data_IF_810258465548
#
_entry.id   IF_810258465548
#
_cell.length_a   1.000
_cell.length_b   1.000
_cell.length_c   1.000
_cell.angle_alpha   90.00
_cell.angle_beta   90.00
_cell.angle_gamma   90.00
#
_symmetry.space_group_name_H-M   'P 1'
#
loop_
_entity.id
_entity.type
_entity.pdbx_description
1 polymer ?
#
# COMPACT_ATOMS: atom_id res chain seq x y z
N UNK A 1 3.27 -39.07 -19.40
CA UNK A 1 3.32 -38.42 -18.02
C UNK A 1 2.14 -38.96 -17.77
N UNK A 2 1.51 -39.48 -16.64
CA UNK A 2 0.01 -40.28 -16.84
C UNK A 2 -1.09 -39.24 -16.36
N UNK A 3 -1.86 -39.89 -16.74
CA UNK A 3 -3.24 -38.63 -16.70
C UNK A 3 -3.61 -37.86 -15.81
N UNK A 4 -3.34 -38.57 -14.54
CA UNK A 4 -3.83 -38.63 -13.00
C UNK A 4 -2.96 -36.93 -12.84
N UNK A 5 -1.40 -37.60 -13.26
CA UNK A 5 -0.71 -36.56 -12.67
C UNK A 5 -0.62 -35.07 -13.64
N UNK A 6 -0.96 -35.61 -15.02
CA UNK A 6 -1.74 -34.23 -15.97
C UNK A 6 -2.35 -33.25 -15.37
N UNK A 7 -3.95 -33.83 -15.26
CA UNK A 7 -5.22 -33.64 -14.62
C UNK A 7 -4.73 -32.34 -13.17
N UNK A 8 -3.66 -32.85 -12.24
CA UNK A 8 -3.51 -32.54 -11.45
C UNK A 8 -2.28 -31.22 -11.47
N UNK A 9 -1.66 -31.17 -12.15
CA UNK A 9 -1.01 -30.25 -12.85
C UNK A 9 -1.36 -29.26 -13.74
N UNK A 10 -2.67 -29.32 -14.53
CA UNK A 10 -3.52 -28.46 -14.90
C UNK A 10 -4.22 -27.94 -13.79
N UNK A 11 -4.93 -28.43 -12.89
CA UNK A 11 -5.25 -28.04 -11.23
C UNK A 11 -4.69 -26.96 -10.97
N UNK A 12 -3.75 -27.27 -10.68
CA UNK A 12 -2.50 -26.59 -9.87
C UNK A 12 -2.22 -25.18 -10.76
N UNK A 13 -2.19 -25.23 -12.44
CA UNK A 13 -1.56 -24.30 -13.09
C UNK A 13 -2.63 -23.31 -13.10
N UNK A 14 -4.17 -23.63 -13.18
CA UNK A 14 -5.08 -23.02 -13.40
C UNK A 14 -5.39 -22.07 -11.81
N UNK A 15 -5.45 -22.70 -10.77
CA UNK A 15 -5.34 -21.92 -9.66
C UNK A 15 -4.13 -20.75 -9.35
N UNK A 16 -3.08 -20.93 -9.73
CA UNK A 16 -2.06 -20.74 -10.32
C UNK A 16 -2.13 -19.09 -10.90
N UNK A 17 -2.74 -19.46 -12.02
CA UNK A 17 -3.53 -18.07 -13.20
C UNK A 17 -4.24 -17.18 -12.55
N UNK A 18 -5.15 -18.29 -11.65
CA UNK A 18 -6.36 -17.08 -11.10
C UNK A 18 -5.72 -16.46 -9.95
N UNK A 19 -4.50 -16.73 -8.76
CA UNK A 19 -3.73 -16.31 -8.26
C UNK A 19 -3.00 -14.66 -8.93
N UNK A 20 -2.99 -14.69 -10.74
CA UNK A 20 -2.42 -13.92 -10.56
C UNK A 20 -3.30 -12.38 -11.36
N UNK A 21 -5.00 -12.74 -11.22
CA UNK A 21 -6.23 -11.69 -11.31
C UNK A 21 -5.99 -11.19 -9.64
N UNK A 22 -5.88 -11.90 -8.25
CA UNK A 22 -5.62 -11.18 -7.40
C UNK A 22 -4.44 -10.44 -6.83
N UNK A 23 -3.31 -10.68 -7.45
CA UNK A 23 -1.90 -9.77 -7.42
C UNK A 23 -2.63 -8.51 -8.41
N UNK A 24 -2.81 -8.63 -9.47
CA UNK A 24 -3.62 -7.51 -10.84
C UNK A 24 -4.10 -6.87 -9.43
N UNK A 25 -5.44 -7.07 -8.94
CA UNK A 25 -6.54 -6.19 -7.90
C UNK A 25 -5.71 -5.54 -6.69
N UNK A 26 -4.00 -6.73 -6.20
CA UNK A 26 -3.41 -5.70 -5.20
C UNK A 26 -2.80 -4.31 -5.70
N UNK A 27 -2.51 -4.86 -7.33
CA UNK A 27 -1.88 -3.20 -7.63
C UNK A 27 -1.79 -2.47 -7.47
N UNK A 28 -3.42 -2.58 -7.83
CA UNK A 28 -4.35 -0.99 -8.31
C UNK A 28 -5.24 -0.61 -6.85
N UNK A 29 -5.06 -1.41 -5.70
CA UNK A 29 -5.45 -1.19 -4.44
C UNK A 29 -4.64 0.53 -3.58
N UNK A 30 -5.43 1.23 -4.02
CA UNK A 30 -4.77 2.51 -3.71
C UNK A 30 -5.23 3.07 -2.42
N UNK A 31 -6.05 2.37 -1.43
CA UNK A 31 -6.37 2.70 -0.13
C UNK A 31 -6.35 1.52 0.44
N UNK A 32 -6.13 2.09 2.07
CA UNK A 32 -5.32 1.28 2.78
C UNK A 32 -6.82 0.27 3.51
N UNK A 33 -7.97 0.37 3.33
CA UNK A 33 -8.56 -0.69 3.28
C UNK A 33 -9.08 -1.82 2.27
N UNK A 34 -8.63 -1.15 0.54
CA UNK A 34 -8.34 -1.94 -0.34
C UNK A 34 -7.11 -3.02 -0.04
N UNK A 35 -6.17 -1.65 0.19
CA UNK A 35 -5.16 -3.12 0.31
C UNK A 35 -4.94 -4.08 1.47
N UNK A 36 -5.38 -3.48 2.51
CA UNK A 36 -5.82 -4.96 3.80
C UNK A 36 -6.67 -5.67 3.23
N UNK A 37 -7.93 -5.76 2.46
CA UNK A 37 -8.75 -6.40 1.97
C UNK A 37 -8.04 -7.13 0.45
N UNK A 38 -7.32 -6.47 -0.19
CA UNK A 38 -6.66 -7.50 -1.17
C UNK A 38 -5.54 -8.35 -0.74
N UNK A 39 -4.80 -7.66 0.30
CA UNK A 39 -3.52 -8.86 0.94
C UNK A 39 -4.33 -10.18 1.88
N UNK A 40 -5.23 -9.88 2.40
CA UNK A 40 -5.84 -11.01 3.15
C UNK A 40 -6.32 -11.93 2.04
N UNK A 41 -7.23 -11.49 0.75
CA UNK A 41 -7.78 -12.44 -0.05
C UNK A 41 -6.08 -13.10 -0.65
N UNK A 42 -5.04 -12.44 -0.84
CA UNK A 42 -4.31 -13.20 -1.36
C UNK A 42 -3.39 -14.30 -0.22
N UNK A 43 -3.72 -13.56 0.77
CA UNK A 43 -3.33 -14.74 2.22
C UNK A 43 -4.18 -15.86 2.34
N UNK A 44 -5.42 -15.66 2.49
CA UNK A 44 -6.49 -17.18 2.26
C UNK A 44 -6.14 -17.66 1.00
N UNK A 45 -6.30 -17.04 -0.66
CA UNK A 45 -5.53 -17.96 -1.84
C UNK A 45 -4.52 -18.39 -1.63
N UNK A 46 -3.48 -18.17 -0.57
CA UNK A 46 -2.23 -18.78 -0.66
C UNK A 46 -1.83 -20.42 0.53
N UNK A 47 -2.76 -19.64 1.18
CA UNK A 47 -3.05 -21.06 2.13
C UNK A 47 -4.35 -22.10 1.25
N UNK A 48 -5.09 -21.58 0.90
CA UNK A 48 -5.88 -22.66 -0.02
C UNK A 48 -5.16 -23.13 -0.76
N UNK A 49 -4.48 -22.74 -1.79
CA UNK A 49 -3.19 -23.38 -2.83
C UNK A 49 -2.14 -24.07 -2.11
N UNK A 50 -1.78 -24.08 -0.96
CA UNK A 50 -0.76 -25.10 -0.01
C UNK A 50 -1.84 -25.92 0.37
N UNK A 51 -2.62 -26.09 1.00
CA UNK A 51 -3.81 -26.88 1.50
C UNK A 51 -4.31 -28.12 0.23
N UNK A 52 -4.06 -27.41 -1.07
CA UNK A 52 -4.58 -28.56 -2.27
C UNK A 52 -3.41 -29.24 -2.78
N UNK A 53 -2.49 -28.21 -2.49
CA UNK A 53 -0.76 -28.99 -2.87
C UNK A 53 -0.36 -30.25 -1.99
N UNK A 54 -0.72 -30.29 -0.83
CA UNK A 54 -0.29 -30.61 0.28
C UNK A 54 -1.27 -31.97 0.50
N UNK A 55 -2.77 -32.05 0.25
CA UNK A 55 -3.77 -33.29 0.10
C UNK A 55 -3.13 -33.82 -1.09
N UNK A 56 -2.85 -33.28 -2.65
CA UNK A 56 -2.61 -33.75 -3.66
C UNK A 56 -0.99 -34.30 -3.64
N UNK A 57 -0.25 -33.74 -2.77
CA UNK A 57 1.21 -34.64 -2.30
C UNK A 57 0.85 -35.75 -1.68
N UNK A 58 -0.02 -35.65 -0.53
CA UNK A 58 -0.45 -37.21 0.35
C UNK A 58 -0.83 -37.84 -0.61
N UNK A 59 -1.98 -38.00 -1.57
CA UNK A 59 -3.01 -38.90 -2.63
C UNK A 59 -1.72 -39.33 -3.57
N UNK A 60 -0.72 -38.62 -3.81
CA UNK A 60 0.54 -39.44 -4.67
C UNK A 60 1.28 -40.00 -4.19
N UNK A 61 1.65 -39.63 -2.97
CA UNK A 61 3.08 -40.54 -2.07
C UNK A 61 2.21 -41.87 -1.70
N UNK A 62 0.74 -41.75 -1.19
CA UNK A 62 -0.09 -43.10 -1.29
C UNK A 62 0.12 -43.75 -2.96
N UNK A 63 -0.43 -43.50 -3.45
CA UNK A 63 -0.19 -43.89 -5.15
C UNK A 63 0.95 -44.61 -5.64
N UNK A 64 1.99 -43.94 -5.01
CA UNK A 64 3.43 -44.62 -5.15
C UNK A 64 3.71 -45.50 -4.20
N UNK A 65 3.00 -45.65 -3.12
CA UNK A 65 3.65 -46.81 -2.37
C UNK A 65 2.76 -47.79 -2.29
N UNK A 66 1.30 -48.02 -3.09
CA UNK A 66 0.43 -48.77 -3.81
C UNK A 66 1.18 -49.72 -4.85
N UNK A 67 1.34 -51.18 -3.83
CA UNK A 67 1.80 -52.28 -4.76
C UNK A 67 1.68 -52.57 -5.52
N UNK A 68 0.33 -52.34 -6.40
CA UNK A 68 -0.25 -52.79 -7.78
C UNK A 68 0.26 -51.55 -8.71
N UNK A 69 0.85 -50.40 -8.54
CA UNK A 69 1.24 -49.67 -9.55
C UNK A 69 2.13 -50.01 -10.56
N UNK A 70 2.38 -49.74 -11.90
CA UNK A 70 3.58 -50.08 -12.34
C UNK A 70 4.64 -48.96 -11.72
N UNK A 71 6.26 -49.79 -11.93
CA UNK A 71 7.60 -49.49 -11.89
C UNK A 71 7.65 -47.87 -12.42
N UNK A 72 6.97 -47.77 -13.36
CA UNK A 72 6.89 -46.54 -14.90
C UNK A 72 5.92 -45.31 -13.79
N UNK A 73 4.89 -45.57 -13.53
CA UNK A 73 4.27 -44.75 -13.11
C UNK A 73 4.92 -44.37 -11.85
N UNK A 74 5.52 -45.31 -10.26
CA UNK A 74 5.94 -45.18 -9.40
C UNK A 74 7.01 -43.92 -9.57
N UNK A 75 8.01 -44.36 -10.49
CA UNK A 75 9.07 -43.50 -10.66
C UNK A 75 9.09 -42.02 -11.23
N UNK A 76 7.76 -41.59 -12.10
CA UNK A 76 7.05 -40.59 -12.69
C UNK A 76 6.63 -39.80 -11.21
N UNK A 77 5.98 -40.21 -10.41
CA UNK A 77 5.65 -39.68 -8.81
C UNK A 77 6.59 -39.51 -8.16
N UNK A 78 7.88 -40.06 -8.08
CA UNK A 78 9.04 -39.65 -7.33
C UNK A 78 9.50 -38.38 -8.23
N UNK A 79 9.83 -38.25 -9.26
CA UNK A 79 9.90 -37.02 -10.48
C UNK A 79 8.98 -36.21 -9.26
N UNK A 80 7.53 -36.35 -9.49
CA UNK A 80 6.28 -35.30 -9.37
C UNK A 80 6.62 -34.45 -8.33
N UNK A 81 6.51 -35.07 -7.13
CA UNK A 81 6.36 -34.72 -5.72
C UNK A 81 7.72 -33.24 -5.52
N UNK A 82 8.96 -33.35 -5.88
CA UNK A 82 9.96 -32.18 -5.82
C UNK A 82 9.09 -31.02 -6.25
N UNK A 83 9.08 -31.36 -7.66
CA UNK A 83 8.30 -30.27 -8.35
C UNK A 83 7.37 -29.61 -8.33
N UNK A 84 6.50 -30.27 -7.39
CA UNK A 84 4.77 -29.66 -6.83
C UNK A 84 5.43 -29.03 -5.56
N UNK A 85 6.37 -29.58 -4.70
CA UNK A 85 6.80 -28.97 -3.28
C UNK A 85 7.26 -27.48 -3.91
N UNK A 86 8.42 -27.45 -4.83
CA UNK A 86 8.86 -26.36 -5.44
C UNK A 86 7.79 -25.32 -6.05
N UNK A 87 6.89 -25.54 -6.35
CA UNK A 87 6.39 -24.39 -7.14
C UNK A 87 4.66 -24.23 -6.05
N UNK A 88 4.85 -24.85 -4.60
CA UNK A 88 4.07 -24.63 -4.00
C UNK A 88 5.08 -23.28 -2.81
N UNK A 89 6.29 -23.30 -3.03
CA UNK A 89 7.09 -22.54 -2.45
C UNK A 89 7.04 -20.47 -3.06
N UNK A 90 7.06 -21.16 -4.35
CA UNK A 90 6.95 -19.97 -5.44
C UNK A 90 5.54 -19.40 -5.16
N UNK A 91 4.34 -20.23 -5.18
CA UNK A 91 3.15 -19.79 -4.81
C UNK A 91 2.94 -18.80 -3.42
N UNK A 92 3.52 -19.55 -2.45
CA UNK A 92 3.35 -18.87 -0.99
C UNK A 92 4.21 -17.94 -0.61
N UNK A 93 5.18 -17.73 -1.47
CA UNK A 93 5.98 -16.63 -1.22
C UNK A 93 5.77 -15.38 -2.14
N UNK A 94 4.90 -15.68 -3.62
CA UNK A 94 4.41 -14.67 -4.43
C UNK A 94 3.08 -14.15 -3.87
N UNK A 95 1.94 -15.22 -3.31
CA UNK A 95 0.72 -14.62 -3.02
C UNK A 95 0.41 -14.41 -1.71
N UNK A 96 1.01 -15.22 -0.77
CA UNK A 96 1.76 -14.95 0.55
C UNK A 96 2.41 -14.25 1.30
N UNK A 97 3.25 -14.03 0.82
CA UNK A 97 4.48 -12.77 0.90
C UNK A 97 4.43 -11.45 0.41
N UNK A 98 3.30 -11.17 -0.83
CA UNK A 98 3.12 -10.04 -1.03
C UNK A 98 1.56 -9.84 -0.48
N UNK A 99 0.74 -10.65 -0.50
CA UNK A 99 -0.58 -10.61 0.83
C UNK A 99 0.04 -9.91 2.39
N UNK A 100 1.05 -10.58 2.95
CA UNK A 100 1.22 -9.96 4.29
C UNK A 100 1.97 -8.75 4.10
N UNK A 101 2.70 -8.20 2.99
CA UNK A 101 2.99 -6.60 3.14
C UNK A 101 2.40 -5.87 2.51
N UNK A 102 1.06 -5.98 1.99
CA UNK A 102 -0.13 -5.52 1.49
C UNK A 102 -1.02 -5.44 2.62
N UNK A 103 -0.89 -6.48 3.84
CA UNK A 103 -1.62 -5.91 5.23
C UNK A 103 -0.91 -5.47 5.69
N UNK A 104 0.68 -5.71 6.29
CA UNK A 104 1.30 -4.81 6.91
C UNK A 104 1.02 -3.24 6.52
N UNK A 105 1.49 -2.74 4.79
CA UNK A 105 1.20 -1.76 4.93
C UNK A 105 0.36 -1.02 4.95
N UNK A 106 -1.23 -1.64 4.69
CA UNK A 106 -2.28 -0.64 5.08
C UNK A 106 -2.95 -0.72 6.77
N UNK A 107 -1.70 -1.15 7.82
CA UNK A 107 -1.88 -1.30 8.80
C UNK A 107 -0.40 -0.01 9.14
N UNK A 108 0.32 0.71 7.91
CA UNK A 108 1.37 1.05 8.48
C UNK A 108 0.65 2.34 8.68
N UNK A 109 0.81 2.92 9.80
CA UNK A 109 0.63 4.45 10.22
C UNK A 109 1.75 5.27 9.46
N UNK A 110 1.33 5.85 8.50
CA UNK A 110 2.18 6.92 7.85
C UNK A 110 2.20 8.03 8.80
N UNK A 111 2.97 8.29 9.52
CA UNK A 111 2.89 8.93 10.83
C UNK A 111 3.10 10.74 9.51
N UNK A 112 2.44 10.90 8.72
CA UNK A 112 2.15 11.87 7.84
C UNK A 112 1.02 12.37 8.29
N UNK A 113 0.19 12.06 9.27
CA UNK A 113 -1.02 13.13 10.20
C UNK A 113 -0.53 13.77 11.02
N UNK A 114 0.50 13.68 11.77
CA UNK A 114 0.92 14.44 12.64
C UNK A 114 1.98 15.28 11.69
N UNK A 115 3.08 15.19 11.10
CA UNK A 115 3.45 15.86 9.73
C UNK A 115 2.36 17.24 9.43
N UNK A 116 1.39 16.68 8.94
CA UNK A 116 0.28 17.33 8.16
C UNK A 116 -0.18 18.61 9.37
N UNK A 117 -0.48 17.74 10.61
CA UNK A 117 -1.07 18.46 11.46
C UNK A 117 0.23 19.61 12.31
N UNK A 118 1.38 19.20 12.09
CA UNK A 118 2.36 20.17 12.05
C UNK A 118 2.36 21.30 11.23
N UNK A 119 2.22 21.10 9.52
CA UNK A 119 2.08 21.81 8.82
C UNK A 119 1.06 22.64 8.66
N UNK A 120 0.07 22.27 9.09
CA UNK A 120 -0.84 22.82 9.15
C UNK A 120 -1.15 24.36 10.59
N UNK A 121 -0.76 23.68 11.25
CA UNK A 121 -0.07 24.94 12.35
C UNK A 121 0.69 25.27 11.83
N UNK A 122 1.78 24.99 11.34
CA UNK A 122 2.58 26.24 10.77
C UNK A 122 2.29 27.23 9.80
N UNK A 123 1.53 26.68 8.79
CA UNK A 123 0.36 27.94 8.06
C UNK A 123 -0.31 28.62 8.28
N UNK A 124 -1.22 28.01 9.53
CA UNK A 124 -2.39 29.07 10.26
C UNK A 124 -0.97 29.91 11.26
N UNK A 125 0.46 30.22 11.55
CA UNK A 125 1.32 30.65 12.34
C UNK A 125 1.84 31.68 11.10
N UNK A 126 1.92 31.27 10.47
CA UNK A 126 2.89 32.16 8.97
C UNK A 126 1.65 33.13 8.68
N UNK A 127 0.15 32.82 8.44
CA UNK A 127 -0.91 33.57 8.28
C UNK A 127 -1.15 34.76 9.32
N UNK A 128 -0.54 33.76 10.47
CA UNK A 128 -1.14 35.49 11.98
C UNK A 128 0.25 36.56 12.27
N UNK A 129 1.08 35.73 11.06
CA UNK A 129 2.64 36.64 11.43
C UNK A 129 2.05 37.44 10.17
N UNK A 130 1.52 37.15 9.14
CA UNK A 130 1.70 38.23 8.04
C UNK A 130 0.32 38.54 8.14
N UNK A 131 -0.25 38.78 9.04
CA UNK A 131 -1.65 39.66 9.57
C UNK A 131 -1.15 40.73 10.31
N UNK A 132 -0.46 39.94 11.68
CA UNK A 132 0.39 40.96 12.69
C UNK A 132 1.24 42.07 11.62
N UNK A 133 2.15 41.55 10.70
CA UNK A 133 3.32 42.27 9.61
C UNK A 133 2.11 43.50 8.91
N UNK A 134 1.16 43.01 8.29
CA UNK A 134 0.28 44.35 7.77
C UNK A 134 -0.42 44.71 8.42
N UNK A 135 -1.16 44.62 9.94
CA UNK A 135 -1.78 45.71 10.73
C UNK A 135 -0.42 46.93 11.33
N UNK A 136 0.59 45.98 11.40
CA UNK A 136 1.84 46.87 11.76
C UNK A 136 2.56 47.94 10.88
N UNK A 137 2.35 47.66 10.00
CA UNK A 137 2.81 48.42 8.02
C UNK A 137 1.44 49.60 8.11
N UNK A 138 0.07 48.93 8.48
CA UNK A 138 -0.83 49.98 8.06
C UNK A 138 -1.13 51.33 9.34
N UNK A 139 -0.66 51.13 10.92
CA UNK A 139 -0.56 51.44 11.65
C UNK A 139 0.58 52.86 11.48
N UNK A 140 1.74 52.00 11.15
CA UNK A 140 3.13 53.65 10.71
C UNK A 140 2.58 54.46 9.66
N UNK A 141 2.07 53.71 8.57
CA UNK A 141 1.64 54.73 7.53
C UNK A 141 0.58 55.81 8.13
N UNK A 142 -1.10 55.66 8.49
CA UNK A 142 -1.90 56.40 9.48
C UNK A 142 -1.17 57.62 10.23
N UNK A 143 0.30 57.09 10.78
CA UNK A 143 0.70 57.76 12.07
C UNK A 143 1.94 58.88 11.09
N UNK A 144 2.35 58.43 9.95
CA UNK A 144 3.19 59.58 9.08
C UNK A 144 2.12 60.42 8.25
N UNK A 145 1.34 59.46 7.50
CA UNK A 145 0.33 61.05 6.99
C UNK A 145 -0.65 62.04 8.11
N UNK A 146 -0.85 61.38 9.21
CA UNK A 146 -1.24 62.20 10.54
C UNK A 146 -0.32 63.12 10.94
N UNK A 147 1.21 63.04 11.04
CA UNK A 147 2.11 64.00 11.24
C UNK A 147 2.55 64.99 9.96
N UNK A 148 2.00 64.51 8.53
CA UNK A 148 2.04 65.53 7.27
C UNK A 148 1.30 66.13 7.39
N UNK A 149 -0.20 66.19 7.90
CA UNK A 149 -0.97 66.55 7.27
C UNK A 149 -0.97 67.51 8.40
N UNK A 150 -0.26 67.41 9.69
CA UNK A 150 -0.38 68.29 11.27
C UNK A 150 0.81 69.48 10.67
N UNK A 151 1.54 69.01 10.12
CA UNK A 151 2.93 69.92 9.33
C UNK A 151 2.08 70.67 8.24
N UNK A 152 1.70 70.35 7.77
CA UNK A 152 0.54 71.33 6.42
C UNK A 152 -0.56 71.86 7.55
N UNK A 153 -1.06 71.91 8.10
CA UNK A 153 -1.73 72.77 8.80
C UNK A 153 -1.15 73.82 9.23
N UNK A 154 -0.26 74.10 10.20
CA UNK A 154 0.74 74.39 10.67
C UNK A 154 1.48 75.39 10.17
N UNK A 155 1.77 74.73 8.90
CA UNK A 155 2.43 76.45 7.81
C UNK A 155 1.66 77.17 7.34
N UNK A 156 0.19 76.16 6.66
CA UNK A 156 -0.90 77.35 6.44
C UNK A 156 -1.33 78.33 7.14
N UNK A 157 -1.47 77.86 8.84
CA UNK A 157 -1.73 78.70 9.57
C UNK A 157 -0.62 79.68 9.90
N UNK A 158 0.59 79.41 9.83
CA UNK A 158 1.19 80.41 9.90
C UNK A 158 1.28 81.26 8.77
N UNK A 159 1.27 80.82 7.34
CA UNK A 159 1.05 81.68 5.76
C UNK A 159 0.11 83.01 6.38
N UNK A 160 -1.22 82.45 7.01
CA UNK A 160 -2.58 83.29 7.02
C UNK A 160 -1.98 83.98 8.27
N UNK A 161 -0.81 84.06 8.96
CA UNK A 161 -1.08 85.18 9.76
C UNK A 161 0.10 86.21 9.60
N UNK A 162 0.45 86.37 8.33
CA UNK A 162 1.86 87.25 7.99
C UNK A 162 0.81 87.78 6.69
#
# INVERSE_FOLDING_TARGET
>A
MDISLQKMLVLISIYGLAGVFFLNSARIANTKIEQFCSGLVLIIHASFLLAVIGHASTSLTDLASHQESTVYVREQVQEFIPIIVFMSGIFTFLFGGVGTNLVSASFSVSDNSEVISYLEKLEARVDSIEKTIRSRKRSSFQRIFANVIVLVVVLVGIYSQL
#
